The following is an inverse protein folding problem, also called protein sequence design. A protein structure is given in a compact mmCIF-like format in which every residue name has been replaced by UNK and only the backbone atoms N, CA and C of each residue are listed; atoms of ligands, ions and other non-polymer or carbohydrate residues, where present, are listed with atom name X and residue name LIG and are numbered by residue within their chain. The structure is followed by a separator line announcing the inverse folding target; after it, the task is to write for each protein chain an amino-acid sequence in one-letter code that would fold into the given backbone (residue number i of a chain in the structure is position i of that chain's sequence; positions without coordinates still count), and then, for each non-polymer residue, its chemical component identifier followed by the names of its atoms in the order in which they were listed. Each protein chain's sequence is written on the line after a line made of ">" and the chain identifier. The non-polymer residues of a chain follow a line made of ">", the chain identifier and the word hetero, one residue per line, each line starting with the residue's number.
data_IF_177366252323
#
_entry.id   IF_177366252323
#
_cell.length_a   1.000
_cell.length_b   1.000
_cell.length_c   1.000
_cell.angle_alpha   90.00
_cell.angle_beta   90.00
_cell.angle_gamma   90.00
#
_symmetry.space_group_name_H-M   'P 1'
#
loop_
_entity.id
_entity.type
_entity.pdbx_description
1 polymer ?
#
# COMPACT_ATOMS: atom_id res chain seq x y z
N UNK A 1 19.83 12.66 25.69
CA UNK A 1 20.22 11.41 24.93
C UNK A 1 20.08 10.26 26.60
N UNK A 2 19.47 9.51 26.31
CA UNK A 2 19.41 8.51 27.62
C UNK A 2 20.62 7.91 27.57
N UNK A 3 21.40 7.72 28.85
CA UNK A 3 22.55 7.20 28.81
C UNK A 3 22.18 5.81 29.61
N UNK A 4 22.69 4.58 29.20
CA UNK A 4 22.53 3.53 29.70
C UNK A 4 22.92 3.29 30.82
N UNK A 5 22.30 2.88 32.26
CA UNK A 5 23.03 2.41 33.51
C UNK A 5 24.27 1.15 33.42
N UNK A 6 24.94 1.65 33.78
CA UNK A 6 26.01 1.15 33.92
C UNK A 6 26.81 0.61 34.99
N UNK A 7 25.91 0.98 35.77
CA UNK A 7 26.06 0.17 37.44
C UNK A 7 24.80 0.17 38.13
N UNK A 8 25.09 -0.99 38.93
CA UNK A 8 24.02 -1.91 39.48
C UNK A 8 23.69 -0.76 41.67
N UNK A 9 22.70 0.17 41.53
CA UNK A 9 23.16 0.86 42.77
C UNK A 9 21.67 1.58 42.74
N UNK A 10 21.27 1.76 44.19
CA UNK A 10 19.87 2.01 44.51
C UNK A 10 19.85 3.93 44.23
N UNK A 11 20.93 4.68 44.03
CA UNK A 11 21.53 5.90 43.89
C UNK A 11 20.98 6.13 42.50
N UNK A 12 21.60 4.86 41.81
CA UNK A 12 21.34 5.43 40.09
C UNK A 12 20.14 4.71 39.46
N UNK A 13 20.10 3.58 40.29
CA UNK A 13 18.14 3.62 39.85
C UNK A 13 16.85 4.55 40.36
N UNK A 14 17.38 5.12 41.36
CA UNK A 14 16.55 6.23 41.72
C UNK A 14 16.11 7.56 40.61
N UNK A 15 17.84 8.25 40.34
CA UNK A 15 18.26 8.78 39.35
C UNK A 15 17.14 8.78 38.18
N UNK A 16 17.10 7.43 37.72
CA UNK A 16 16.62 6.60 36.69
C UNK A 16 15.17 7.21 36.23
N UNK A 17 14.59 6.70 37.96
CA UNK A 17 12.75 6.57 37.77
C UNK A 17 12.67 8.22 38.03
N UNK A 18 13.84 9.35 38.59
CA UNK A 18 12.72 10.48 38.61
C UNK A 18 12.81 10.82 37.46
N UNK A 19 14.35 11.37 36.75
CA UNK A 19 14.10 11.67 34.98
C UNK A 19 12.88 10.73 34.25
N UNK A 20 12.66 9.65 34.22
CA UNK A 20 11.56 9.48 33.54
C UNK A 20 9.98 9.63 33.87
N UNK A 21 9.75 10.22 35.34
CA UNK A 21 8.62 10.79 35.74
C UNK A 21 9.06 11.87 35.59
N UNK A 22 9.45 12.77 36.13
CA UNK A 22 9.82 14.29 35.67
C UNK A 22 9.50 14.57 33.72
N UNK A 23 10.10 13.72 32.91
CA UNK A 23 10.36 13.62 31.59
C UNK A 23 8.53 13.14 31.12
N UNK A 24 7.60 12.15 31.74
CA UNK A 24 6.36 12.05 31.54
C UNK A 24 5.52 12.99 32.22
N UNK A 25 5.60 13.55 32.84
CA UNK A 25 5.11 14.23 34.03
C UNK A 25 5.09 15.90 33.14
N UNK A 26 6.25 16.18 32.23
CA UNK A 26 6.15 17.12 31.60
C UNK A 26 5.58 16.83 30.25
N UNK A 27 6.07 15.84 29.57
CA UNK A 27 4.24 15.54 28.62
C UNK A 27 3.18 16.16 28.51
N UNK A 28 2.90 15.33 29.54
CA UNK A 28 1.51 15.31 29.92
C UNK A 28 1.19 16.77 30.51
N UNK A 29 2.33 17.97 31.20
CA UNK A 29 1.74 19.25 31.39
C UNK A 29 2.01 20.37 29.91
N UNK A 30 2.00 19.44 28.51
CA UNK A 30 1.28 19.87 27.38
C UNK A 30 0.82 19.40 26.98
N UNK A 31 -0.34 18.91 27.50
CA UNK A 31 -1.61 18.89 26.94
C UNK A 31 -1.55 17.43 25.74
N UNK A 32 -0.53 16.69 25.95
CA UNK A 32 -0.62 15.20 25.70
C UNK A 32 -1.04 14.32 26.71
N UNK A 33 -2.38 14.20 26.56
CA UNK A 33 -2.77 13.07 27.54
C UNK A 33 -2.46 11.57 26.60
N UNK A 34 -2.51 11.51 25.42
CA UNK A 34 -2.09 9.93 24.86
C UNK A 34 -0.58 10.25 24.78
N UNK A 35 0.36 9.81 25.36
CA UNK A 35 1.80 9.69 25.33
C UNK A 35 2.20 8.50 24.14
N UNK A 36 1.38 7.57 24.34
CA UNK A 36 1.47 6.28 23.03
C UNK A 36 0.96 6.35 21.69
N UNK A 37 0.24 7.34 21.81
CA UNK A 37 -0.43 7.62 20.12
C UNK A 37 0.59 8.73 19.78
N UNK A 38 0.88 9.99 20.56
CA UNK A 38 1.60 10.88 20.20
C UNK A 38 3.55 10.46 19.72
N UNK A 39 4.10 9.36 20.66
CA UNK A 39 4.94 8.69 20.21
C UNK A 39 4.59 7.77 19.29
N UNK A 40 3.53 6.96 19.07
CA UNK A 40 3.53 6.51 17.30
C UNK A 40 3.25 7.07 16.19
N UNK A 41 2.73 8.51 16.53
CA UNK A 41 2.92 9.67 15.33
C UNK A 41 4.40 9.69 14.86
N UNK A 42 5.13 10.33 16.05
CA UNK A 42 6.38 10.90 15.82
C UNK A 42 6.97 10.10 15.01
N UNK A 43 6.69 8.74 15.32
CA UNK A 43 7.48 7.55 14.63
C UNK A 43 6.91 7.35 13.05
N UNK A 44 5.78 7.25 13.25
CA UNK A 44 5.44 7.32 11.75
C UNK A 44 5.84 8.85 10.77
N UNK A 45 5.73 9.64 11.08
CA UNK A 45 5.88 10.62 10.73
C UNK A 45 7.31 10.62 10.02
N UNK A 46 8.12 10.42 11.15
CA UNK A 46 9.79 9.96 10.59
C UNK A 46 10.31 9.16 9.47
N UNK A 47 9.08 7.86 9.19
CA UNK A 47 9.23 6.99 8.32
C UNK A 47 8.48 6.93 7.17
N UNK A 48 7.58 8.28 6.95
CA UNK A 48 7.22 9.14 5.45
C UNK A 48 8.67 9.49 4.71
N UNK A 49 8.49 9.45 3.52
CA UNK A 49 9.08 9.95 2.46
C UNK A 49 8.88 11.78 2.80
N UNK A 50 10.08 12.12 1.95
CA UNK A 50 9.88 13.50 2.27
C UNK A 50 9.09 14.58 1.81
N UNK A 51 8.49 13.59 0.52
CA UNK A 51 7.22 14.17 -0.55
C UNK A 51 5.95 14.51 0.60
N UNK A 52 5.34 13.58 0.85
CA UNK A 52 4.35 12.93 1.95
C UNK A 52 4.37 13.85 3.26
N UNK A 53 5.57 13.79 3.89
CA UNK A 53 5.87 14.12 4.95
C UNK A 53 5.63 16.20 4.62
N UNK A 54 5.81 16.96 3.81
CA UNK A 54 5.84 18.28 3.63
C UNK A 54 5.23 18.40 3.29
N UNK A 55 3.56 17.71 2.18
CA UNK A 55 2.36 17.72 1.85
C UNK A 55 1.65 17.57 3.12
N UNK A 56 2.04 16.91 4.20
CA UNK A 56 0.93 16.46 5.74
C UNK A 56 1.14 17.83 6.76
N UNK A 57 2.32 18.48 6.59
CA UNK A 57 2.87 19.41 7.20
C UNK A 57 1.89 20.69 6.83
N UNK A 58 1.91 20.86 5.26
CA UNK A 58 1.10 22.32 4.63
C UNK A 58 -0.04 21.90 4.47
N UNK A 59 -0.94 20.78 5.54
CA UNK A 59 -2.17 20.72 5.10
C UNK A 59 -2.48 20.79 6.18
N UNK A 60 -1.74 20.75 7.41
CA UNK A 60 -2.76 20.96 8.99
C UNK A 60 -2.50 22.44 9.46
N UNK A 61 -3.84 23.04 9.51
CA UNK A 61 -3.45 23.93 10.63
C UNK A 61 -2.59 24.48 12.10
N UNK A 62 -1.79 24.89 12.47
CA UNK A 62 -0.57 25.03 13.38
C UNK A 62 -1.53 24.75 14.39
N UNK A 63 -2.69 24.86 15.27
CA UNK A 63 -3.29 24.90 15.83
C UNK A 63 -4.45 23.65 16.38
N UNK A 64 -3.88 23.01 16.17
CA UNK A 64 -4.46 21.25 16.18
C UNK A 64 -3.68 20.77 16.74
N UNK A 65 -3.94 19.81 17.98
CA UNK A 65 -3.13 18.24 18.43
C UNK A 65 -3.27 16.90 17.38
N UNK A 66 -2.02 17.43 16.92
CA UNK A 66 -1.55 16.66 16.13
C UNK A 66 -1.87 14.96 16.75
N UNK A 67 -2.58 14.07 16.26
CA UNK A 67 -3.10 12.50 16.42
C UNK A 67 -2.47 11.50 15.48
N UNK A 68 -2.27 10.31 16.24
CA UNK A 68 -1.83 9.22 14.93
C UNK A 68 -3.02 9.13 13.36
N UNK A 69 -4.80 9.42 14.07
CA UNK A 69 -5.66 8.75 13.38
C UNK A 69 -5.33 9.85 11.97
N UNK A 70 -4.94 11.14 12.33
CA UNK A 70 -4.69 12.38 11.28
C UNK A 70 -3.88 11.82 10.22
N UNK A 71 -2.97 11.62 10.69
CA UNK A 71 -1.46 11.01 9.98
C UNK A 71 -2.20 10.08 9.47
N UNK A 72 -2.77 8.60 10.07
CA UNK A 72 -2.94 7.33 9.38
C UNK A 72 -3.91 7.71 7.96
N UNK A 73 -5.05 8.37 8.32
CA UNK A 73 -6.45 9.16 7.37
C UNK A 73 -5.26 10.24 6.34
N UNK A 74 -4.57 11.18 6.45
CA UNK A 74 -3.70 11.64 5.43
C UNK A 74 -3.54 10.83 4.63
N UNK A 75 -2.09 9.73 5.37
CA UNK A 75 -1.38 8.81 4.35
C UNK A 75 -2.44 7.95 3.68
N UNK A 76 -3.49 7.53 3.79
CA UNK A 76 -4.70 7.19 3.68
C UNK A 76 -5.16 8.10 1.75
N UNK A 77 -5.33 9.05 2.48
CA UNK A 77 -6.08 9.97 1.37
C UNK A 77 -4.67 10.13 0.58
N UNK A 78 -2.99 10.41 0.42
CA UNK A 78 -2.48 10.63 -0.38
C UNK A 78 -1.95 9.13 -0.99
N UNK A 79 -2.02 8.02 -0.17
CA UNK A 79 -2.29 6.76 -1.71
C UNK A 79 -3.66 6.77 -2.71
N UNK A 80 -5.05 7.14 -2.26
CA UNK A 80 -6.06 7.47 -2.92
C UNK A 80 -5.93 8.16 -4.43
N UNK A 81 -5.10 9.26 -3.77
CA UNK A 81 -4.66 10.66 -4.40
C UNK A 81 -3.64 9.96 -5.78
N UNK A 82 -2.58 9.34 -5.58
CA UNK A 82 -1.61 8.90 -6.41
C UNK A 82 -2.18 7.22 -7.02
N UNK A 83 -3.11 6.83 -6.92
CA UNK A 83 -3.77 6.06 -7.60
C UNK A 83 -4.99 6.90 -8.43
N UNK A 84 -5.32 7.42 -8.20
CA UNK A 84 -6.07 8.51 -9.04
C UNK A 84 -5.32 9.45 -10.43
N UNK A 85 -3.81 9.82 -9.76
CA UNK A 85 -3.14 11.03 -10.69
C UNK A 85 -2.62 9.79 -11.62
N UNK A 86 -2.28 8.50 -10.82
CA UNK A 86 -1.65 7.37 -12.49
C UNK A 86 -2.77 7.18 -13.44
N UNK A 87 -4.00 8.24 -13.36
CA UNK A 87 -5.01 8.00 -14.52
C UNK A 87 -4.86 8.96 -15.27
N UNK A 88 -4.57 10.37 -14.87
CA UNK A 88 -4.35 11.50 -16.04
C UNK A 88 -3.37 12.19 -16.47
N UNK A 89 -2.24 11.42 -16.30
CA UNK A 89 -0.71 11.71 -16.55
C UNK A 89 -0.60 11.35 -17.57
N UNK A 90 -0.99 10.29 -18.40
CA UNK A 90 -0.15 9.46 -19.31
C UNK A 90 -1.24 9.43 -21.12
N UNK A 91 -2.33 10.58 -20.67
CA UNK A 91 -2.75 11.05 -21.42
C UNK A 91 -2.56 12.59 -22.36
N UNK A 92 -1.39 12.91 -21.87
CA UNK A 92 -0.47 14.02 -23.40
C UNK A 92 0.10 13.62 -23.98
N UNK A 93 0.55 12.81 -24.47
CA UNK A 93 1.48 12.77 -26.17
C UNK A 93 0.53 11.75 -27.04
N UNK A 94 -0.71 11.83 -27.92
CA UNK A 94 -1.42 11.72 -29.10
C UNK A 94 -1.16 12.63 -29.68
N UNK A 95 0.14 12.11 -30.42
CA UNK A 95 0.03 12.88 -31.65
C UNK A 95 -0.56 13.09 -32.72
N UNK A 96 -0.48 14.63 -33.34
CA UNK A 96 -0.77 14.66 -34.44
C UNK A 96 -0.46 13.66 -35.32
N UNK A 97 -1.75 13.07 -35.96
CA UNK A 97 -1.74 12.01 -37.08
C UNK A 97 -2.26 12.61 -38.20
N UNK A 98 -1.73 13.68 -39.10
CA UNK A 98 -1.87 14.27 -40.35
C UNK A 98 -1.18 13.46 -41.16
N UNK A 99 -2.50 12.65 -42.01
CA UNK A 99 -2.24 11.70 -43.12
C UNK A 99 -1.50 12.65 -44.43
N UNK A 100 -0.80 12.08 -45.13
CA UNK A 100 -0.58 12.91 -46.61
C UNK A 100 0.98 12.60 -46.76
N UNK A 101 1.23 11.79 -47.48
CA UNK A 101 1.60 11.34 -49.19
C UNK A 101 3.51 11.57 -49.28
N UNK A 102 3.95 10.60 -49.64
CA UNK A 102 5.19 10.48 -50.63
C UNK A 102 6.31 10.78 -50.76
N UNK A 103 7.62 10.31 -50.21
CA UNK A 103 8.43 9.65 -51.10
C UNK A 103 9.76 9.36 -50.99
N UNK A 104 10.54 8.43 -51.83
CA UNK A 104 11.14 7.85 -51.60
C UNK A 104 12.90 8.01 -50.80
N UNK A 105 13.27 6.87 -50.72
CA UNK A 105 15.30 5.81 -50.71
C UNK A 105 15.38 5.87 -49.81
N UNK A 106 15.97 4.55 -49.80
CA UNK A 106 17.76 4.27 -49.02
C UNK A 106 18.07 4.00 -47.93
N UNK A 107 18.14 2.57 -47.78
CA UNK A 107 18.66 1.39 -47.43
C UNK A 107 19.21 1.83 -45.77
N UNK A 108 19.78 0.00 -45.94
CA UNK A 108 20.87 -0.50 -44.06
C UNK A 108 19.60 -0.73 -43.25
N UNK A 109 19.43 -2.38 -43.32
CA UNK A 109 19.26 -2.51 -41.73
C UNK A 109 19.95 -3.10 -41.02
N UNK A 110 20.15 -2.49 -39.87
CA UNK A 110 20.53 -3.23 -38.64
C UNK A 110 19.49 -3.41 -37.71
N UNK A 111 19.02 -5.01 -37.39
CA UNK A 111 18.12 -5.22 -36.46
C UNK A 111 18.67 -4.70 -34.92
N UNK A 112 17.58 -3.81 -34.56
CA UNK A 112 17.87 -3.84 -32.89
C UNK A 112 16.73 -4.32 -32.63
N UNK A 113 16.78 -6.42 -31.79
CA UNK A 113 15.94 -6.31 -30.91
C UNK A 113 14.85 -5.61 -30.43
N UNK A 114 13.91 -4.80 -30.36
CA UNK A 114 13.25 -4.30 -29.69
C UNK A 114 12.55 -5.05 -28.64
N UNK A 115 12.70 -5.15 -27.78
CA UNK A 115 11.69 -6.36 -26.70
C UNK A 115 10.63 -5.78 -26.50
N UNK A 116 9.61 -5.23 -27.32
CA UNK A 116 8.64 -4.61 -26.76
C UNK A 116 8.13 -6.26 -25.77
N UNK A 117 8.60 -6.05 -24.63
CA UNK A 117 7.83 -5.99 -23.39
C UNK A 117 6.61 -5.76 -23.82
N UNK A 118 5.19 -6.41 -24.04
CA UNK A 118 3.96 -5.88 -24.15
C UNK A 118 3.60 -5.37 -22.74
N UNK A 119 4.13 -4.40 -22.94
CA UNK A 119 3.55 -3.53 -21.33
C UNK A 119 1.80 -3.40 -21.60
N UNK A 120 1.35 -4.83 -21.74
CA UNK A 120 -0.41 -4.89 -21.37
C UNK A 120 -0.45 -4.55 -20.93
N UNK A 121 -0.93 -3.23 -20.18
CA UNK A 121 -1.90 -2.68 -19.24
C UNK A 121 -2.91 -3.44 -18.79
N UNK A 122 -2.27 -4.64 -18.35
CA UNK A 122 -3.63 -5.47 -18.50
C UNK A 122 -4.43 -4.97 -17.04
N UNK A 123 -5.89 -3.88 -17.55
CA UNK A 123 -7.09 -3.20 -16.83
C UNK A 123 -7.01 -4.58 -15.41
N UNK A 124 -7.27 -3.58 -14.87
CA UNK A 124 -7.68 -4.03 -13.11
C UNK A 124 -9.17 -5.04 -13.71
N UNK A 125 -8.91 -6.18 -13.40
CA UNK A 125 -10.49 -7.38 -12.83
C UNK A 125 -11.19 -6.59 -12.27
N UNK A 126 -10.92 -6.13 -11.43
CA UNK A 126 -11.70 -5.46 -10.04
C UNK A 126 -12.58 -3.95 -10.31
N UNK A 127 -11.68 -3.41 -10.74
CA UNK A 127 -12.11 -1.78 -11.01
C UNK A 127 -12.13 -0.91 -12.54
N UNK A 128 -11.41 -2.16 -13.78
CA UNK A 128 -11.00 -1.94 -15.22
C UNK A 128 -10.19 -0.54 -15.27
N UNK A 129 -9.36 0.00 -14.83
CA UNK A 129 -9.16 0.98 -14.44
C UNK A 129 -7.34 0.31 -14.81
N UNK A 130 -6.14 1.39 -15.33
CA UNK A 130 -4.83 0.86 -16.21
C UNK A 130 -3.82 0.13 -14.67
N UNK A 131 -4.07 -0.79 -14.48
CA UNK A 131 -2.92 -1.39 -13.12
C UNK A 131 -3.62 -2.80 -13.38
N UNK A 132 -2.66 -4.10 -13.15
CA UNK A 132 -2.87 -5.39 -12.82
C UNK A 132 -3.87 -5.52 -11.26
N UNK A 133 -4.22 -7.04 -11.53
CA UNK A 133 -4.89 -6.74 -10.52
C UNK A 133 -3.90 -7.54 -9.33
N UNK A 134 -2.90 -7.76 -9.25
CA UNK A 134 -1.72 -8.16 -8.56
C UNK A 134 -1.02 -6.77 -7.76
N UNK A 135 -1.21 -5.56 -7.89
CA UNK A 135 -1.41 -4.19 -7.43
C UNK A 135 -2.34 -3.60 -6.68
N UNK A 136 -3.45 -4.22 -7.23
CA UNK A 136 -5.36 -3.21 -6.24
C UNK A 136 -5.22 -3.39 -5.14
N UNK A 137 -5.18 -2.30 -4.44
CA UNK A 137 -5.35 -2.24 -3.18
C UNK A 137 -6.68 -2.61 -2.66
N UNK A 138 -7.94 -2.75 -2.86
CA UNK A 138 -8.96 -2.94 -3.39
C UNK A 138 -9.28 -4.38 -2.82
N UNK A 139 -8.68 -5.03 -4.11
CA UNK A 139 -8.47 -6.65 -4.19
C UNK A 139 -7.64 -7.30 -2.79
N UNK A 140 -6.11 -6.55 -2.45
CA UNK A 140 -5.66 -7.11 -1.49
C UNK A 140 -6.56 -6.88 0.34
N UNK A 141 -7.40 -5.77 0.01
CA UNK A 141 -8.00 -6.03 1.35
C UNK A 141 -9.02 -6.95 2.01
N UNK A 142 -9.59 -7.53 0.46
CA UNK A 142 -10.85 -8.23 0.49
C UNK A 142 -10.14 -9.93 1.53
N UNK A 143 -10.57 -10.26 1.98
CA UNK A 143 -10.66 -11.87 2.67
C UNK A 143 -9.90 -12.81 1.87
N UNK A 144 -9.00 -13.75 1.90
CA UNK A 144 -8.71 -14.49 0.99
C UNK A 144 -9.45 -15.67 0.17
N UNK A 145 -10.94 -15.71 1.13
CA UNK A 145 -11.78 -16.37 0.42
C UNK A 145 -12.38 -15.81 -0.27
N UNK A 146 -12.75 -14.14 -0.31
CA UNK A 146 -13.09 -13.45 -1.07
C UNK A 146 -12.30 -13.14 -2.20
N UNK A 147 -10.98 -12.83 -2.03
CA UNK A 147 -10.21 -13.10 -3.26
C UNK A 147 -9.89 -14.04 -4.50
N UNK A 148 -10.11 -15.68 -3.43
CA UNK A 148 -10.09 -16.68 -4.50
C UNK A 148 -11.59 -16.83 -5.51
N UNK A 149 -12.77 -16.52 -4.67
CA UNK A 149 -14.17 -16.50 -5.77
C UNK A 149 -14.40 -15.28 -6.40
N UNK A 150 -13.69 -13.94 -6.10
CA UNK A 150 -13.39 -12.99 -7.46
C UNK A 150 -12.08 -13.73 -8.37
N UNK A 151 -11.04 -14.16 -8.38
CA UNK A 151 -10.21 -14.64 -9.34
C UNK A 151 -10.90 -15.81 -9.92
N UNK A 152 -11.68 -16.53 -9.73
CA UNK A 152 -12.48 -17.45 -9.96
C UNK A 152 -13.54 -16.89 -10.77
N UNK A 153 -14.26 -16.07 -10.45
CA UNK A 153 -15.77 -15.41 -11.32
C UNK A 153 -15.62 -15.00 -12.08
N UNK A 154 -14.34 -13.76 -12.08
CA UNK A 154 -14.11 -13.23 -13.36
C UNK A 154 -12.46 -13.80 -14.29
N UNK A 155 -12.76 -14.58 -14.57
CA UNK A 155 -11.89 -15.73 -15.87
C UNK A 155 -10.55 -15.13 -15.12
N UNK A 156 -9.47 -14.91 -14.42
CA UNK A 156 -8.25 -14.15 -13.98
C UNK A 156 -7.48 -15.39 -13.49
N UNK A 157 -6.38 -15.23 -13.88
CA UNK A 157 -5.47 -16.51 -13.66
C UNK A 157 -5.19 -16.60 -12.00
N UNK A 158 -4.86 -17.82 -11.68
CA UNK A 158 -4.87 -17.93 -10.38
C UNK A 158 -3.43 -17.65 -9.98
N UNK A 159 -2.51 -17.75 -11.19
CA UNK A 159 -1.10 -17.52 -10.58
C UNK A 159 -0.24 -16.05 -10.90
N UNK A 160 -0.94 -15.31 -11.90
CA UNK A 160 -0.13 -14.30 -12.36
C UNK A 160 -1.21 -13.07 -12.07
N UNK A 161 -2.63 -13.28 -12.15
CA UNK A 161 -4.06 -12.39 -11.30
C UNK A 161 -3.56 -11.57 -12.82
N UNK A 162 -3.48 -12.10 -13.98
CA UNK A 162 -3.68 -11.56 -15.10
C UNK A 162 -5.08 -12.15 -16.24
N UNK A 163 -6.09 -11.78 -16.91
CA UNK A 163 -7.14 -11.65 -17.36
C UNK A 163 -6.93 -12.68 -19.12
N UNK A 164 -5.59 -12.97 -18.78
CA UNK A 164 -5.00 -13.03 -20.65
C UNK A 164 -5.35 -14.42 -20.86
N UNK A 165 -5.43 -15.26 -19.50
CA UNK A 165 -5.05 -16.70 -19.77
C UNK A 165 -5.41 -17.23 -18.60
N UNK A 166 -5.65 -18.56 -18.75
CA UNK A 166 -5.96 -19.95 -17.45
C UNK A 166 -4.40 -20.18 -16.94
N UNK A 167 -5.02 -20.74 -15.42
CA UNK A 167 -3.44 -20.90 -15.02
C UNK A 167 -2.71 -22.11 -15.73
N UNK A 168 -3.41 -23.00 -16.51
CA UNK A 168 -2.99 -23.83 -17.08
C UNK A 168 -1.98 -23.96 -18.20
N UNK A 169 -2.19 -22.24 -18.82
CA UNK A 169 -1.38 -22.27 -19.37
C UNK A 169 -0.33 -20.76 -19.13
N UNK A 170 -0.31 -20.51 -17.98
CA UNK A 170 0.30 -19.51 -17.24
C UNK A 170 1.64 -19.92 -17.29
N UNK A 171 2.90 -19.05 -18.28
CA UNK A 171 4.19 -19.39 -18.08
C UNK A 171 5.22 -18.07 -16.71
N UNK A 172 4.17 -17.55 -15.50
CA UNK A 172 4.56 -17.33 -14.98
C UNK A 172 5.56 -18.22 -14.07
N UNK A 173 6.77 -17.73 -13.75
CA UNK A 173 7.79 -18.52 -12.75
C UNK A 173 7.24 -17.97 -11.20
N UNK A 174 6.45 -16.90 -10.97
CA UNK A 174 5.86 -16.63 -9.72
C UNK A 174 4.79 -17.53 -8.96
N UNK A 175 5.22 -19.19 -9.16
CA UNK A 175 3.87 -19.84 -8.83
C UNK A 175 4.06 -19.99 -7.45
N UNK A 176 3.32 -20.15 -6.41
CA UNK A 176 3.16 -20.63 -5.40
C UNK A 176 2.50 -22.48 -5.42
N UNK A 177 3.08 -23.13 -4.55
CA UNK A 177 2.56 -24.79 -5.11
C UNK A 177 2.67 -25.35 -3.54
N UNK A 178 0.99 -25.87 -3.64
CA UNK A 178 0.48 -26.44 -2.11
C UNK A 178 -0.50 -27.64 -2.04
N UNK A 179 -1.05 -28.25 -1.57
CA UNK A 179 -1.99 -29.40 -1.98
C UNK A 179 -2.54 -28.51 -2.54
N UNK A 180 -3.54 -27.53 -2.29
CA UNK A 180 -4.61 -27.12 -3.49
C UNK A 180 -4.04 -26.60 -4.79
N UNK A 181 -2.51 -26.55 -5.02
CA UNK A 181 -2.43 -27.09 -6.76
C UNK A 181 -1.40 -25.06 -6.59
N UNK A 182 -1.56 -25.15 -7.58
CA UNK A 182 -0.54 -23.56 -8.13
C UNK A 182 -1.35 -22.39 -7.97
N UNK A 183 -0.79 -21.70 -7.10
CA UNK A 183 -1.43 -20.50 -6.79
C UNK A 183 -0.56 -18.83 -6.92
N UNK A 184 -0.94 -17.94 -6.67
CA UNK A 184 -0.03 -16.44 -6.55
C UNK A 184 -0.69 -16.48 -4.79
N UNK A 185 1.02 -16.28 -4.54
CA UNK A 185 1.04 -16.14 -2.50
C UNK A 185 -0.26 -15.11 -2.09
N UNK A 186 -0.99 -14.21 -2.94
CA UNK A 186 -2.57 -13.59 -2.27
C UNK A 186 -3.55 -14.74 -2.40
N UNK A 187 -3.61 -15.75 -2.94
CA UNK A 187 -4.63 -16.31 -3.04
C UNK A 187 -4.70 -17.40 -1.70
N UNK A 188 -3.65 -18.01 -1.04
CA UNK A 188 -2.95 -18.50 -0.39
C UNK A 188 -3.92 -18.89 1.16
N UNK A 189 -4.54 -20.04 1.15
CA UNK A 189 -5.31 -20.38 2.49
C UNK A 189 -4.21 -21.27 3.76
N UNK A 190 -3.55 -20.65 4.09
CA UNK A 190 -3.21 -21.32 5.43
C UNK A 190 -4.47 -22.35 6.20
N UNK A 191 -4.70 -23.44 5.99
CA UNK A 191 -5.98 -24.71 6.44
C UNK A 191 -5.35 -24.91 7.88
N UNK A 192 -3.95 -24.63 8.28
CA UNK A 192 -3.61 -24.89 10.05
C UNK A 192 -3.66 -23.38 11.43
N UNK A 193 -4.85 -23.22 11.37
CA UNK A 193 -4.75 -21.92 11.62
C UNK A 193 -6.27 -22.02 12.22
N UNK A 194 -6.35 -22.55 13.26
CA UNK A 194 -8.37 -22.66 14.25
C UNK A 194 -8.12 -21.02 14.64
N UNK A 195 -9.45 -20.57 14.32
CA UNK A 195 -10.35 -19.51 15.04
C UNK A 195 -9.73 -18.29 14.83
N UNK A 196 -10.58 -16.82 14.70
CA UNK A 196 -11.79 -17.03 15.29
C UNK A 196 -13.01 -15.77 14.12
N UNK A 197 -14.10 -15.85 14.58
CA UNK A 197 -15.42 -14.75 13.64
C UNK A 197 -15.23 -13.89 13.90
N UNK A 198 -15.06 -12.52 13.41
CA UNK A 198 -15.22 -11.10 13.11
C UNK A 198 -16.21 -10.94 13.50
N UNK A 199 -17.46 -10.45 14.50
CA UNK A 199 -18.32 -9.90 14.88
C UNK A 199 -18.96 -9.19 13.82
N UNK A 200 -20.16 -9.51 13.53
CA UNK A 200 -21.31 -8.95 13.22
C UNK A 200 -22.27 -8.18 14.44
N UNK A 201 -21.96 -6.65 14.74
CA UNK A 201 -22.80 -6.21 14.90
C UNK A 201 -23.77 -4.75 14.06
N UNK A 202 -24.62 -5.22 13.53
CA UNK A 202 -25.92 -4.28 12.80
C UNK A 202 -26.62 -3.50 13.90
N UNK A 203 -26.22 -2.18 14.50
CA UNK A 203 -27.21 -1.40 14.95
C UNK A 203 -27.19 -0.17 14.72
N UNK A 204 -28.83 0.00 13.50
CA UNK A 204 -29.45 1.10 13.44
C UNK A 204 -30.51 1.12 14.58
N UNK A 205 -30.18 2.05 15.05
CA UNK A 205 -31.57 2.39 16.26
C UNK A 205 -32.25 3.70 16.12
N UNK A 206 -32.64 4.36 15.15
CA UNK A 206 -33.64 5.22 15.08
C UNK A 206 -35.10 5.40 15.42
N UNK A 207 -36.00 6.54 15.82
CA UNK A 207 -36.97 6.23 17.02
C UNK A 207 -38.16 6.04 16.05
#
# INVERSE_FOLDING_TARGET
>A
MFSSLNKDSASSLTAFINTFRENVAAIKALGIEDISGFLLFYIGVRVLDVETKRLYEASIPQSEILTLDSLLDFVSQRCKILENIGTTADKMELGVKITGKKSKDGSSGKSSLTVTSRLNSSKCAYYKNDHPLYRCFSFKQKPMIARRKFVNNNGVCFICLLQEHQSKSCLSTRIYRTSDGKHNTLLHIDKDVPVSPSNAKCSIEKA
#
